data_IF_225754624729
#
_entry.id   IF_225754624729
#
_cell.length_a   1.000
_cell.length_b   1.000
_cell.length_c   1.000
_cell.angle_alpha   90.00
_cell.angle_beta   90.00
_cell.angle_gamma   90.00
#
_symmetry.space_group_name_H-M   'P 1'
#
loop_
_entity.id
_entity.type
_entity.pdbx_description
1 polymer ?
#
# COMPACT_ATOMS: atom_id res chain seq x y z
N UNK A 1 19.80 -30.48 17.33
CA UNK A 1 20.33 -28.70 16.95
C UNK A 1 18.95 -28.97 16.30
N UNK A 2 17.61 -28.37 16.12
CA UNK A 2 16.99 -28.01 14.94
C UNK A 2 17.58 -26.97 14.72
N UNK A 3 17.52 -26.76 13.07
CA UNK A 3 18.55 -26.17 12.18
C UNK A 3 17.32 -25.37 11.67
N UNK A 4 17.10 -24.08 11.78
CA UNK A 4 16.24 -22.83 10.92
C UNK A 4 16.67 -22.74 10.32
N UNK A 5 15.38 -22.83 9.04
CA UNK A 5 16.14 -22.73 7.42
C UNK A 5 15.45 -21.47 7.56
N UNK A 6 16.23 -20.28 7.01
CA UNK A 6 15.68 -19.18 5.94
C UNK A 6 14.92 -19.13 4.96
N UNK A 7 14.01 -19.21 4.82
CA UNK A 7 13.30 -19.31 3.24
C UNK A 7 12.85 -17.74 2.65
N UNK A 8 13.44 -17.67 1.80
CA UNK A 8 13.08 -16.47 0.63
C UNK A 8 12.19 -16.90 -0.67
N UNK A 9 11.07 -16.04 -0.27
CA UNK A 9 9.97 -16.38 -1.23
C UNK A 9 9.83 -15.53 -1.70
N UNK A 10 10.05 -14.91 -2.97
CA UNK A 10 9.83 -13.79 -4.51
C UNK A 10 9.06 -14.22 -5.29
N UNK A 11 7.85 -13.34 -5.40
CA UNK A 11 6.64 -13.45 -5.92
C UNK A 11 6.83 -13.51 -8.02
N UNK A 12 6.80 -14.36 -8.39
CA UNK A 12 6.37 -14.33 -10.08
C UNK A 12 5.66 -14.02 -10.95
N UNK A 13 6.16 -13.87 -12.22
CA UNK A 13 4.87 -13.43 -12.86
C UNK A 13 3.69 -14.44 -12.91
N UNK A 14 4.11 -15.38 -12.72
CA UNK A 14 3.21 -16.94 -12.58
C UNK A 14 1.95 -16.63 -11.01
N UNK A 15 2.47 -15.98 -10.25
CA UNK A 15 1.39 -15.42 -8.85
C UNK A 15 0.51 -14.34 -9.25
N UNK A 16 0.67 -13.71 -10.54
CA UNK A 16 -0.24 -12.57 -10.99
C UNK A 16 -0.92 -12.79 -11.53
N UNK A 17 -2.48 -12.50 -11.47
CA UNK A 17 -3.80 -12.40 -12.31
C UNK A 17 -3.45 -11.51 -13.75
N UNK A 18 -3.80 -11.85 -14.85
CA UNK A 18 -3.84 -11.08 -15.89
C UNK A 18 -5.47 -9.88 -15.78
N UNK A 19 -4.62 -8.52 -15.57
CA UNK A 19 -5.74 -7.46 -15.57
C UNK A 19 -6.89 -8.26 -16.81
N UNK A 20 -8.15 -7.65 -16.57
CA UNK A 20 -9.24 -7.61 -17.27
C UNK A 20 -9.37 -6.64 -18.31
N UNK A 21 -9.34 -6.88 -19.86
CA UNK A 21 -9.53 -6.00 -20.62
C UNK A 21 -11.02 -5.43 -20.55
N UNK A 22 -11.20 -4.36 -21.24
CA UNK A 22 -12.20 -3.37 -21.14
C UNK A 22 -13.86 -4.37 -21.74
N UNK A 23 -13.60 -5.20 -22.35
CA UNK A 23 -14.75 -5.84 -22.91
C UNK A 23 -14.91 -6.77 -21.91
N UNK A 24 -14.17 -6.91 -21.35
CA UNK A 24 -14.07 -8.02 -19.51
C UNK A 24 -14.75 -7.58 -18.68
N UNK A 25 -15.23 -6.15 -18.53
CA UNK A 25 -15.60 -5.12 -17.71
C UNK A 25 -14.49 -4.50 -16.73
N UNK A 26 -13.55 -4.34 -17.17
CA UNK A 26 -12.05 -3.32 -16.79
C UNK A 26 -12.89 -2.23 -16.07
N UNK A 27 -12.90 -1.32 -14.98
CA UNK A 27 -13.31 -0.08 -14.50
C UNK A 27 -11.78 0.90 -15.81
N UNK A 28 -12.31 1.43 -16.26
CA UNK A 28 -11.61 2.41 -16.89
C UNK A 28 -11.52 4.09 -16.53
N UNK A 29 -12.26 4.14 -15.34
CA UNK A 29 -12.69 5.94 -14.85
C UNK A 29 -11.89 5.37 -13.52
N UNK A 30 -11.58 6.60 -12.79
CA UNK A 30 -10.24 7.49 -12.38
C UNK A 30 -10.85 6.67 -11.17
N UNK A 31 -9.64 6.33 -10.23
CA UNK A 31 -9.65 5.61 -8.85
C UNK A 31 -8.88 6.74 -7.86
N UNK A 32 -9.02 7.39 -6.68
CA UNK A 32 -8.38 7.94 -6.10
C UNK A 32 -8.39 7.17 -4.52
N UNK A 33 -7.29 7.24 -4.05
CA UNK A 33 -7.36 6.23 -3.01
C UNK A 33 -7.19 7.27 -1.82
N UNK A 34 -7.80 7.43 -0.81
CA UNK A 34 -7.23 8.41 0.64
C UNK A 34 -6.33 7.46 1.01
N UNK A 35 -5.03 7.97 1.65
CA UNK A 35 -4.20 7.76 2.73
C UNK A 35 -4.43 8.62 4.48
N UNK A 36 -3.90 7.67 5.39
CA UNK A 36 -3.24 8.55 6.48
C UNK A 36 -1.91 8.14 6.84
N UNK A 37 -1.27 8.65 8.10
CA UNK A 37 -0.27 7.95 9.08
C UNK A 37 -1.01 6.54 9.49
N UNK A 38 -2.84 6.74 9.89
CA UNK A 38 -3.47 5.69 10.42
C UNK A 38 -3.56 4.08 9.54
N UNK A 39 -2.81 4.05 8.27
CA UNK A 39 -3.21 3.03 7.13
C UNK A 39 -1.80 2.51 7.51
N UNK A 40 -2.05 1.02 8.03
CA UNK A 40 -1.36 0.16 8.23
C UNK A 40 -1.60 -1.26 8.04
N UNK A 41 -1.10 -1.79 7.61
CA UNK A 41 -1.28 -3.69 7.35
C UNK A 41 -1.52 -3.57 6.06
N UNK A 42 -2.46 -4.42 5.58
CA UNK A 42 -2.42 -4.96 4.55
C UNK A 42 -3.10 -3.10 3.35
N UNK A 43 -3.91 -2.13 4.39
CA UNK A 43 -3.86 -1.03 3.50
C UNK A 43 -2.73 -0.50 3.10
N UNK A 44 -1.43 -0.32 3.76
CA UNK A 44 -0.86 0.37 3.66
C UNK A 44 0.26 -0.54 2.37
N UNK A 45 -0.19 -1.86 2.66
CA UNK A 45 0.39 -2.86 1.28
C UNK A 45 -0.50 -2.23 -0.13
N UNK A 46 -1.78 -2.59 0.32
CA UNK A 46 -2.84 -1.96 -1.03
C UNK A 46 -2.16 -0.63 -1.48
N UNK A 47 -1.87 0.38 -0.78
CA UNK A 47 -1.43 1.89 -1.78
C UNK A 47 -0.52 1.84 -2.43
N UNK A 48 0.40 1.09 -1.25
CA UNK A 48 1.53 0.92 -2.22
C UNK A 48 2.26 0.59 -3.33
N UNK A 49 0.94 -0.97 -3.43
CA UNK A 49 1.05 -1.84 -4.97
C UNK A 49 0.07 -0.78 -6.05
N UNK A 50 -0.57 -0.01 -5.24
CA UNK A 50 -1.94 0.69 -6.31
C UNK A 50 -1.06 1.51 -6.97
N UNK A 51 0.18 2.14 -6.60
CA UNK A 51 1.19 2.94 -6.91
C UNK A 51 1.95 2.66 -7.36
N UNK A 52 2.84 1.62 -7.18
CA UNK A 52 3.55 0.96 -8.28
C UNK A 52 3.02 0.76 -9.70
N UNK A 53 1.59 -0.13 -9.45
CA UNK A 53 0.99 -0.17 -10.65
C UNK A 53 0.73 1.34 -11.30
N UNK A 54 0.57 2.20 -11.10
CA UNK A 54 0.05 3.03 -11.79
C UNK A 54 -1.87 2.82 -11.70
N UNK A 55 -2.19 2.43 -10.97
CA UNK A 55 -3.54 2.31 -10.98
C UNK A 55 -4.80 3.66 -10.62
N UNK A 56 -4.17 5.06 -10.19
CA UNK A 56 -4.57 5.75 -10.20
C UNK A 56 -3.98 6.73 -9.27
N UNK A 57 -4.39 7.49 -8.25
CA UNK A 57 -4.19 8.62 -7.39
C UNK A 57 -3.87 8.64 -6.22
N UNK A 58 -3.17 8.55 -4.98
CA UNK A 58 -3.49 8.74 -3.77
C UNK A 58 -3.12 10.18 -3.16
N UNK A 59 -3.95 10.31 -2.34
CA UNK A 59 -4.10 11.71 -1.69
C UNK A 59 -4.14 11.84 -0.28
N UNK A 60 -3.28 12.72 0.52
CA UNK A 60 -3.58 12.43 2.21
C UNK A 60 -2.24 12.24 2.47
N UNK A 61 -2.05 11.30 3.20
CA UNK A 61 -0.54 11.41 4.67
C UNK A 61 0.42 10.18 3.74
N UNK A 62 1.74 10.41 3.75
CA UNK A 62 2.15 8.57 3.66
C UNK A 62 1.37 7.97 4.87
N UNK A 63 1.74 7.13 4.43
CA UNK A 63 1.25 5.36 5.22
C UNK A 63 1.84 4.97 6.45
N UNK A 64 1.52 4.94 7.78
CA UNK A 64 1.88 4.18 8.74
C UNK A 64 2.90 3.05 8.08
N UNK A 65 2.13 2.33 7.71
CA UNK A 65 2.97 0.61 7.43
C UNK A 65 3.91 0.86 5.87
N UNK A 66 5.23 0.67 5.95
CA UNK A 66 6.16 0.24 5.73
C UNK A 66 6.84 -0.29 4.78
N UNK A 67 7.26 0.15 3.69
CA UNK A 67 7.78 -0.58 2.42
C UNK A 67 8.53 -1.67 2.15
N UNK A 68 8.78 -1.60 3.79
CA UNK A 68 10.09 -2.83 4.09
C UNK A 68 9.71 -3.15 5.32
N UNK A 69 9.10 -3.81 5.82
CA UNK A 69 8.80 -4.18 7.26
C UNK A 69 9.13 -5.59 7.92
N UNK A 70 8.92 -5.80 9.02
CA UNK A 70 9.02 -7.26 9.76
C UNK A 70 7.30 -7.48 9.89
N UNK A 71 7.26 -8.47 9.68
CA UNK A 71 5.12 -8.81 10.31
C UNK A 71 5.00 -10.39 10.65
N UNK A 72 4.43 -10.43 11.00
CA UNK A 72 3.64 -12.09 11.44
C UNK A 72 4.28 -12.16 12.54
N UNK A 73 3.09 -12.26 13.63
CA UNK A 73 4.33 -11.87 15.04
C UNK A 73 3.51 -13.22 15.80
N UNK A 74 4.94 -14.23 16.47
CA UNK A 74 4.60 -15.21 17.36
C UNK A 74 4.44 -14.59 18.88
N UNK A 75 3.54 -14.67 19.54
CA UNK A 75 3.00 -14.43 20.85
C UNK A 75 3.90 -15.32 22.07
N UNK A 76 4.42 -15.29 23.03
CA UNK A 76 5.02 -16.09 23.60
C UNK A 76 5.07 -15.25 24.87
N UNK A 77 4.67 -16.08 25.99
CA UNK A 77 4.89 -16.02 27.52
C UNK A 77 5.81 -16.39 28.04
N UNK A 78 6.70 -15.63 28.45
CA UNK A 78 8.37 -16.10 28.85
C UNK A 78 7.91 -17.51 30.58
N UNK A 79 8.74 -18.40 30.22
CA UNK A 79 8.11 -19.28 31.16
C UNK A 79 8.24 -19.34 32.62
N UNK A 80 9.41 -18.53 33.53
CA UNK A 80 9.21 -18.00 34.32
C UNK A 80 8.72 -16.90 35.00
N UNK A 81 8.99 -15.83 34.57
CA UNK A 81 8.63 -13.83 34.51
C UNK A 81 7.66 -14.02 33.77
N UNK A 82 6.79 -14.53 33.02
CA UNK A 82 5.37 -14.40 32.59
C UNK A 82 5.33 -13.00 32.09
N UNK A 83 6.17 -12.57 31.51
CA UNK A 83 6.03 -11.12 30.52
C UNK A 83 6.23 -11.78 29.03
N UNK A 84 5.23 -11.35 28.27
CA UNK A 84 4.27 -11.58 27.34
C UNK A 84 5.76 -10.90 26.19
N UNK A 85 6.29 -11.57 25.21
CA UNK A 85 6.98 -10.92 23.97
C UNK A 85 6.47 -11.51 22.47
N UNK A 86 5.97 -10.39 21.82
CA UNK A 86 6.38 -10.85 20.14
C UNK A 86 7.07 -11.12 19.40
N UNK A 87 7.52 -11.96 18.48
CA UNK A 87 8.72 -12.11 18.14
C UNK A 87 7.93 -12.35 16.25
N UNK A 88 8.47 -10.93 15.53
CA UNK A 88 8.32 -11.55 13.97
C UNK A 88 9.31 -12.16 13.34
N UNK A 89 8.36 -12.84 12.52
CA UNK A 89 9.35 -14.09 12.22
C UNK A 89 9.50 -14.14 10.39
N UNK A 90 8.70 -13.13 9.80
CA UNK A 90 8.89 -12.63 8.19
C UNK A 90 9.32 -11.41 8.61
N UNK A 91 10.39 -10.91 6.98
CA UNK A 91 10.64 -9.74 6.53
C UNK A 91 9.91 -9.44 5.19
N UNK A 92 9.18 -8.37 4.96
CA UNK A 92 8.37 -8.44 4.23
C UNK A 92 9.45 -7.30 3.18
N UNK A 93 8.94 -7.19 1.70
CA UNK A 93 9.10 -5.74 1.07
C UNK A 93 8.12 -6.06 0.20
N UNK A 94 7.69 -4.93 -0.15
CA UNK A 94 6.70 -4.73 -0.93
C UNK A 94 7.10 -5.11 -2.54
N UNK A 95 6.18 -4.95 -3.45
CA UNK A 95 6.69 -4.73 -4.90
C UNK A 95 7.55 -3.47 -4.97
N UNK A 96 9.02 -3.70 -5.96
CA UNK A 96 9.70 -2.62 -6.35
C UNK A 96 10.32 -2.01 -4.81
N UNK A 97 10.47 -2.63 -3.69
CA UNK A 97 10.46 -2.04 -2.39
C UNK A 97 11.98 -2.31 -2.23
N UNK A 98 13.29 -1.25 -1.93
CA UNK A 98 14.73 -1.44 -1.55
C UNK A 98 14.53 -1.43 -0.06
N UNK A 99 15.60 -2.37 0.72
CA UNK A 99 16.00 -1.85 1.65
C UNK A 99 16.73 -0.51 2.58
N UNK A 100 17.32 0.38 1.70
CA UNK A 100 18.17 1.66 1.84
C UNK A 100 17.24 2.90 1.73
N UNK A 101 15.93 2.38 1.27
CA UNK A 101 14.58 3.56 1.37
C UNK A 101 13.26 2.98 1.81
N UNK A 102 13.45 2.75 3.51
CA UNK A 102 12.62 2.25 4.40
C UNK A 102 11.48 3.47 4.63
N UNK A 103 10.10 3.44 3.98
CA UNK A 103 9.02 4.60 4.37
C UNK A 103 7.96 3.92 3.74
N UNK A 104 6.45 4.74 4.15
CA UNK A 104 5.34 4.20 3.55
C UNK A 104 4.88 4.86 2.59
N UNK A 105 3.80 4.44 1.70
CA UNK A 105 3.46 4.71 0.63
C UNK A 105 3.21 6.23 -0.07
N UNK A 106 4.12 7.13 0.03
CA UNK A 106 3.95 8.50 -0.53
C UNK A 106 2.93 8.99 -1.10
N UNK A 107 1.80 9.66 -0.92
CA UNK A 107 0.95 10.14 -1.54
C UNK A 107 1.35 11.20 -2.49
N UNK A 108 0.27 10.85 -3.74
CA UNK A 108 1.11 12.08 -4.91
C UNK A 108 -0.07 13.06 -4.59
N UNK A 109 -0.57 13.57 -3.49
CA UNK A 109 -0.96 15.27 -3.38
C UNK A 109 -0.40 14.94 -1.60
N UNK A 110 0.19 15.16 -1.14
CA UNK A 110 0.16 15.38 0.10
C UNK A 110 -0.75 16.39 1.15
N UNK A 111 -1.41 16.18 1.89
CA UNK A 111 -2.18 16.75 2.62
C UNK A 111 -2.41 16.08 4.14
N UNK A 112 -2.65 16.84 5.33
CA UNK A 112 -3.41 16.35 6.30
C UNK A 112 -4.24 15.24 5.84
N UNK A 113 -4.56 14.41 6.51
CA UNK A 113 -5.97 13.21 6.47
C UNK A 113 -7.09 13.54 6.28
N UNK A 114 -7.41 14.69 7.32
CA UNK A 114 -8.88 15.43 7.46
C UNK A 114 -9.42 16.35 6.11
N UNK A 115 -8.22 16.54 5.59
CA UNK A 115 -8.50 17.29 4.22
C UNK A 115 -8.51 16.41 3.01
N UNK A 116 -7.62 14.97 2.81
CA UNK A 116 -7.83 14.61 2.03
C UNK A 116 -8.91 14.26 1.18
N UNK A 117 -10.24 13.88 1.42
CA UNK A 117 -11.59 13.95 0.91
C UNK A 117 -11.50 15.10 0.24
N UNK A 118 -11.54 16.35 0.67
CA UNK A 118 -12.07 17.78 -0.11
C UNK A 118 -11.09 17.55 -0.94
N UNK A 119 -9.86 17.54 -1.10
CA UNK A 119 -8.65 18.02 -2.22
C UNK A 119 -8.90 16.78 -2.82
N UNK A 120 -9.49 15.44 -2.95
CA UNK A 120 -9.85 14.65 -3.87
C UNK A 120 -11.22 15.28 -4.73
N UNK A 121 -12.36 15.65 -3.94
CA UNK A 121 -13.77 16.07 -4.94
C UNK A 121 -12.75 17.15 -5.48
N UNK A 122 -12.46 18.05 -4.98
CA UNK A 122 -11.87 19.57 -5.81
C UNK A 122 -11.19 18.98 -7.32
N UNK A 123 -10.31 17.95 -6.73
CA UNK A 123 -9.60 17.05 -7.76
C UNK A 123 -10.36 17.32 -9.30
N UNK A 124 -11.60 16.13 -8.63
CA UNK A 124 -11.91 15.64 -9.55
C UNK A 124 -13.31 16.67 -10.58
N UNK A 125 -13.62 17.69 -9.79
CA UNK A 125 -14.44 18.76 -10.38
C UNK A 125 -13.41 19.60 -10.96
N UNK A 126 -12.20 19.73 -11.00
CA UNK A 126 -11.21 20.76 -11.50
C UNK A 126 -11.37 20.02 -13.44
N UNK A 127 -10.50 18.74 -13.38
CA UNK A 127 -10.48 17.96 -14.07
C UNK A 127 -11.47 17.10 -14.72
N UNK A 128 -13.01 17.43 -14.52
CA UNK A 128 -13.94 17.45 -15.24
C UNK A 128 -14.65 18.64 -15.99
N UNK A 129 -14.06 20.19 -15.56
CA UNK A 129 -14.13 21.03 -16.06
C UNK A 129 -13.37 21.16 -16.97
N UNK A 130 -12.13 20.50 -17.14
CA UNK A 130 -11.23 20.74 -18.39
C UNK A 130 -11.97 19.92 -19.03
N UNK A 131 -11.92 18.86 -18.86
CA UNK A 131 -12.26 17.78 -20.07
C UNK A 131 -13.70 18.16 -21.12
N UNK A 132 -14.57 19.04 -20.44
CA UNK A 132 -15.62 19.62 -20.90
C UNK A 132 -15.60 21.39 -21.78
N UNK A 133 -13.89 21.64 -21.56
CA UNK A 133 -13.79 23.27 -22.50
C UNK A 133 -12.45 22.14 -23.85
N UNK A 134 -12.40 21.23 -23.36
CA UNK A 134 -11.82 20.54 -24.70
C UNK A 134 -12.30 19.65 -25.63
N UNK A 135 -13.56 19.42 -25.15
CA UNK A 135 -14.69 18.94 -25.72
C UNK A 135 -15.53 19.85 -27.18
N UNK A 136 -15.07 20.95 -27.23
CA UNK A 136 -15.97 21.63 -28.33
C UNK A 136 -15.03 22.25 -29.49
#
# INVERSE_FOLDING_TARGET
MSSTTLTYGEADSTWYDTPYTREQGHYDGRVIVLSSNATFSAGASFVWTFKECGAGMVIGEETGGMNVCYGEILTYALPVSKIVCGISYKRFWQMNAEEDNIHGAIPDIAVKAEDALDTALQYIKKHEMTTAIDGK
#
